data_IF_582688970960
#
_entry.id   IF_582688970960
#
_cell.length_a   1.000
_cell.length_b   1.000
_cell.length_c   1.000
_cell.angle_alpha   90.00
_cell.angle_beta   90.00
_cell.angle_gamma   90.00
#
_symmetry.space_group_name_H-M   'P 1'
#
loop_
_entity.id
_entity.type
_entity.pdbx_description
1 polymer ?
#
# COMPACT_ATOMS: atom_id res chain seq x y z
N UNK A 1 -1.30 -26.87 -2.82
CA UNK A 1 -2.21 -26.40 -4.07
C UNK A 1 -1.49 -25.26 -4.51
N UNK A 2 -2.10 -24.87 -6.02
CA UNK A 2 -0.94 -24.00 -6.85
C UNK A 2 -1.79 -23.01 -6.68
N UNK A 3 -2.20 -21.90 -5.52
CA UNK A 3 -2.26 -20.66 -5.17
C UNK A 3 -1.23 -19.87 -4.80
N UNK A 4 -1.13 -18.58 -5.03
CA UNK A 4 -0.74 -17.72 -4.36
C UNK A 4 -1.19 -17.08 -3.01
N UNK A 5 -0.32 -16.32 -2.04
CA UNK A 5 -0.93 -16.16 -1.02
C UNK A 5 -0.71 -14.69 -0.47
N UNK A 6 -1.43 -13.56 -1.41
CA UNK A 6 -0.76 -11.81 -1.59
C UNK A 6 -1.61 -11.33 -0.43
N UNK A 7 -0.62 -10.99 0.70
CA UNK A 7 -0.76 -10.15 1.90
C UNK A 7 -0.37 -8.99 1.37
N UNK A 8 -1.59 -7.75 1.86
CA UNK A 8 -1.94 -6.74 1.88
C UNK A 8 -0.69 -6.30 3.43
N UNK A 9 0.39 -5.37 3.00
CA UNK A 9 0.92 -4.75 3.97
C UNK A 9 0.49 -3.53 4.65
N UNK A 10 -0.51 -3.89 5.73
CA UNK A 10 -1.65 -2.59 6.41
C UNK A 10 -0.92 -2.60 8.02
N UNK A 11 -1.08 -0.89 7.71
CA UNK A 11 -0.86 -0.53 9.43
C UNK A 11 -1.67 -1.13 10.53
N UNK A 12 -0.56 -1.39 11.46
CA UNK A 12 -1.97 -2.13 12.73
C UNK A 12 -2.14 -3.61 12.33
N UNK A 13 -1.78 -4.26 11.75
CA UNK A 13 -1.48 -5.66 11.03
C UNK A 13 0.14 -6.60 11.85
N UNK A 14 0.43 -7.74 11.77
CA UNK A 14 1.81 -8.20 11.61
C UNK A 14 2.55 -8.01 10.59
N UNK A 15 2.11 -7.94 9.15
CA UNK A 15 2.49 -7.58 8.13
C UNK A 15 2.29 -6.20 7.66
N UNK A 16 3.21 -5.16 7.79
CA UNK A 16 3.05 -3.89 7.57
C UNK A 16 3.76 -3.29 6.83
N UNK A 17 5.29 -3.37 6.43
CA UNK A 17 6.26 -2.61 5.80
C UNK A 17 7.27 -3.71 4.69
N UNK A 18 8.09 -3.22 4.39
CA UNK A 18 9.12 -4.38 3.95
C UNK A 18 10.05 -5.31 4.66
N UNK A 19 10.03 -4.85 5.70
CA UNK A 19 10.58 -5.27 6.78
C UNK A 19 10.13 -6.13 7.74
N UNK A 20 9.03 -5.82 7.99
CA UNK A 20 8.02 -7.44 8.43
C UNK A 20 7.87 -8.16 7.72
N UNK A 21 8.02 -8.23 5.92
CA UNK A 21 7.26 -9.31 5.17
C UNK A 21 8.49 -10.37 5.17
N UNK A 22 10.18 -8.81 4.87
CA UNK A 22 11.04 -9.92 4.92
C UNK A 22 11.11 -10.96 6.21
N UNK A 23 11.10 -10.69 7.30
CA UNK A 23 11.06 -11.82 8.24
C UNK A 23 10.01 -12.90 8.36
N UNK A 24 8.95 -12.56 7.78
CA UNK A 24 7.96 -13.53 7.40
C UNK A 24 8.38 -14.28 6.32
N UNK A 25 8.84 -13.81 4.98
CA UNK A 25 9.95 -14.53 4.05
C UNK A 25 10.51 -15.42 4.91
N UNK A 26 11.41 -15.28 5.61
CA UNK A 26 12.43 -15.90 6.28
C UNK A 26 11.25 -17.14 7.50
N UNK A 27 10.26 -16.76 7.77
CA UNK A 27 9.72 -17.83 9.06
C UNK A 27 8.87 -18.61 7.97
N UNK A 28 8.75 -18.33 6.17
CA UNK A 28 8.05 -19.63 5.69
C UNK A 28 8.90 -19.91 4.48
N UNK A 29 10.24 -19.84 4.56
CA UNK A 29 11.59 -20.74 4.03
C UNK A 29 11.31 -20.12 2.65
N UNK A 30 11.59 -18.74 2.50
CA UNK A 30 11.14 -17.50 1.34
C UNK A 30 10.02 -18.55 0.34
N UNK A 31 9.02 -18.96 1.24
CA UNK A 31 7.99 -19.95 -0.15
C UNK A 31 8.08 -19.18 -1.19
N UNK A 32 7.88 -19.56 -2.05
CA UNK A 32 7.17 -18.85 -3.83
C UNK A 32 5.91 -18.67 -3.76
N UNK A 33 4.87 -18.84 -2.93
CA UNK A 33 4.08 -18.54 -2.96
C UNK A 33 3.45 -17.32 -1.90
N UNK A 34 4.39 -16.90 -1.20
CA UNK A 34 4.25 -16.17 -0.08
C UNK A 34 4.28 -14.43 -1.21
N UNK A 35 3.57 -13.79 -1.21
CA UNK A 35 3.51 -12.71 -2.42
C UNK A 35 2.83 -11.24 -1.93
N UNK A 36 2.82 -10.47 -2.55
CA UNK A 36 2.55 -9.01 -2.06
C UNK A 36 1.01 -8.18 -2.85
N UNK A 37 0.34 -8.47 -2.04
CA UNK A 37 -0.79 -7.33 -2.60
C UNK A 37 -0.55 -5.90 -2.36
N UNK A 38 0.26 -5.38 -3.22
CA UNK A 38 0.69 -4.07 -2.90
C UNK A 38 -0.72 -3.11 -3.02
N UNK A 39 -0.72 -2.36 -1.87
CA UNK A 39 -1.27 -0.84 -1.53
C UNK A 39 -0.79 -0.01 -1.04
N UNK A 40 -0.23 1.24 -2.19
CA UNK A 40 0.36 2.49 -1.82
C UNK A 40 -0.36 3.61 -0.61
N UNK A 41 -1.29 3.28 -0.90
CA UNK A 41 -2.35 4.06 0.08
C UNK A 41 -1.86 3.48 1.54
N UNK A 42 -1.71 2.55 1.85
CA UNK A 42 -1.12 2.34 3.02
C UNK A 42 0.14 2.88 3.78
N UNK A 43 0.71 2.81 2.34
CA UNK A 43 2.34 3.47 2.53
C UNK A 43 2.88 4.87 2.93
N UNK A 44 1.49 5.68 2.01
CA UNK A 44 1.34 7.06 1.88
C UNK A 44 1.47 7.40 3.27
N UNK A 45 0.48 6.52 4.09
CA UNK A 45 0.17 6.84 5.27
C UNK A 45 1.25 6.53 6.00
N UNK A 46 2.11 5.65 5.95
CA UNK A 46 3.26 5.30 6.82
C UNK A 46 4.49 6.25 6.50
N UNK A 47 4.61 7.18 5.77
CA UNK A 47 5.25 7.96 4.92
C UNK A 47 6.47 7.07 4.56
N UNK A 48 5.84 5.86 3.69
CA UNK A 48 7.12 4.75 3.70
C UNK A 48 7.33 5.20 1.74
N UNK A 49 8.51 5.03 0.96
CA UNK A 49 8.87 5.70 -0.60
C UNK A 49 7.96 4.01 -1.35
N UNK A 50 6.80 4.44 -1.35
CA UNK A 50 6.00 3.58 -2.30
C UNK A 50 6.55 2.75 -3.40
N UNK A 51 7.30 3.78 -4.14
CA UNK A 51 7.62 3.86 -5.85
C UNK A 51 9.32 2.63 -5.78
N UNK A 52 10.19 3.41 -4.41
CA UNK A 52 11.21 2.51 -4.11
C UNK A 52 10.48 1.11 -3.57
N UNK A 53 9.51 0.88 -2.99
CA UNK A 53 9.36 -0.24 -2.57
C UNK A 53 8.94 -1.03 -3.61
N UNK A 54 8.09 -0.51 -4.76
CA UNK A 54 8.15 -1.76 -6.09
C UNK A 54 9.72 -2.13 -6.58
N UNK A 55 10.41 -1.08 -6.69
CA UNK A 55 12.01 -1.63 -7.12
C UNK A 55 12.75 -2.65 -6.70
N UNK A 56 12.31 -3.08 -4.67
CA UNK A 56 13.25 -3.77 -4.09
C UNK A 56 12.44 -4.97 -4.02
N UNK A 57 10.76 -5.10 -3.66
CA UNK A 57 9.47 -6.13 -4.22
C UNK A 57 9.28 -6.70 -5.40
N UNK A 58 9.69 -6.11 -6.08
CA UNK A 58 8.85 -6.30 -7.81
C UNK A 58 8.51 -7.82 -7.97
N UNK A 59 9.62 -8.56 -7.51
CA UNK A 59 9.40 -9.94 -7.69
C UNK A 59 8.25 -10.77 -6.74
N UNK A 60 7.80 -9.93 -5.65
CA UNK A 60 7.04 -10.68 -4.67
C UNK A 60 5.51 -10.10 -4.82
N UNK A 61 5.34 -8.98 -5.74
CA UNK A 61 4.00 -8.18 -6.30
C UNK A 61 3.34 -9.12 -7.45
N UNK A 62 1.93 -9.55 -6.74
CA UNK A 62 1.29 -10.63 -7.17
C UNK A 62 -0.56 -9.90 -7.36
N UNK A 63 -0.36 -9.05 -6.95
CA UNK A 63 -1.13 -8.47 -7.41
C UNK A 63 -1.41 -6.38 -6.77
N UNK A 64 -2.50 -6.22 -7.24
CA UNK A 64 -2.01 -4.41 -6.98
C UNK A 64 -3.62 -3.75 -6.60
N UNK A 65 -3.92 -3.37 -5.39
CA UNK A 65 -4.93 -2.28 -5.07
C UNK A 65 -4.75 -1.03 -5.35
N UNK A 66 -5.56 -0.91 -6.80
CA UNK A 66 -5.68 0.93 -7.18
C UNK A 66 -6.31 1.94 -5.94
N UNK A 67 -5.62 2.23 -4.95
CA UNK A 67 -6.57 3.18 -3.78
C UNK A 67 -5.56 4.18 -3.31
N UNK A 68 -6.18 5.34 -3.28
CA UNK A 68 -5.51 6.51 -2.70
C UNK A 68 -6.07 7.07 -1.48
N UNK A 69 -4.78 8.01 -1.10
CA UNK A 69 -4.83 8.29 0.54
C UNK A 69 -3.82 9.57 -0.27
N UNK A 70 -4.49 10.99 1.11
CA UNK A 70 -3.35 11.86 1.54
C UNK A 70 -2.94 11.82 2.98
N UNK A 71 -1.57 12.51 3.07
CA UNK A 71 -1.34 12.70 4.36
C UNK A 71 -1.07 14.10 4.63
N UNK A 72 -1.72 15.18 5.01
CA UNK A 72 -1.55 16.58 5.20
C UNK A 72 -0.95 16.88 7.16
N UNK A 73 0.17 16.37 7.36
CA UNK A 73 0.45 16.83 8.66
C UNK A 73 -0.09 18.39 9.48
N UNK A 74 -0.05 18.38 10.66
CA UNK A 74 -0.41 19.68 10.99
C UNK A 74 0.15 20.02 12.46
N UNK A 75 0.39 20.83 12.50
CA UNK A 75 0.97 20.97 14.14
C UNK A 75 0.17 20.44 15.45
N UNK A 76 -0.74 20.11 15.00
CA UNK A 76 -1.97 19.37 15.81
C UNK A 76 -2.13 17.76 16.03
N UNK A 77 -2.07 17.67 14.74
CA UNK A 77 -2.34 15.90 14.07
C UNK A 77 -1.11 15.17 12.66
N UNK A 78 -0.88 14.10 13.87
CA UNK A 78 -0.40 13.15 12.83
C UNK A 78 -1.29 12.27 12.38
N UNK A 79 -0.64 11.19 11.62
CA UNK A 79 -1.51 10.51 10.58
C UNK A 79 -2.54 9.36 12.22
N UNK A 80 -1.86 9.40 13.46
CA UNK A 80 -2.84 8.66 14.26
C UNK A 80 -3.98 9.48 15.06
N UNK A 81 -4.57 10.04 14.49
CA UNK A 81 -5.43 11.40 14.85
C UNK A 81 -6.70 10.42 15.35
N UNK A 82 -6.58 9.62 16.72
CA UNK A 82 -8.00 8.11 17.30
C UNK A 82 -8.78 9.08 17.37
N UNK A 83 -9.21 10.32 17.65
CA UNK A 83 -10.16 10.76 18.53
C UNK A 83 -11.05 11.62 17.18
N UNK A 84 -10.20 11.77 16.26
CA UNK A 84 -10.72 12.72 14.92
C UNK A 84 -11.85 11.69 13.97
N UNK A 85 -12.53 12.19 13.85
CA UNK A 85 -13.57 11.63 12.44
C UNK A 85 -12.45 11.10 11.35
N UNK A 86 -13.12 10.57 10.72
CA UNK A 86 -12.05 10.01 9.02
C UNK A 86 -12.19 11.04 8.56
N UNK A 87 -13.46 11.95 8.15
CA UNK A 87 -13.17 13.35 7.46
C UNK A 87 -12.23 14.43 7.96
N UNK A 88 -12.01 14.73 9.62
CA UNK A 88 -11.19 15.77 10.15
C UNK A 88 -9.59 15.24 9.94
N UNK A 89 -9.20 13.71 9.80
CA UNK A 89 -7.66 13.39 9.93
C UNK A 89 -6.76 13.79 8.97
N UNK A 90 -6.04 13.89 9.43
CA UNK A 90 -4.85 14.29 8.88
C UNK A 90 -4.47 13.30 7.74
N UNK A 91 -4.23 11.77 7.80
CA UNK A 91 -4.32 10.76 7.29
C UNK A 91 -5.53 10.08 7.16
N UNK A 92 -5.96 9.69 5.78
CA UNK A 92 -7.32 9.44 4.89
C UNK A 92 -7.59 8.72 3.92
N UNK A 93 -8.47 7.78 3.62
CA UNK A 93 -8.34 7.60 1.85
C UNK A 93 -9.29 8.74 1.01
N UNK A 94 -8.81 8.70 -0.15
CA UNK A 94 -9.65 9.67 -1.19
C UNK A 94 -10.12 8.74 -2.17
N UNK A 95 -10.47 9.34 -3.04
CA UNK A 95 -11.15 9.37 -4.12
C UNK A 95 -10.21 9.57 -5.00
N UNK A 96 -10.46 8.43 -6.17
CA UNK A 96 -8.46 7.81 -7.12
C UNK A 96 -8.12 9.41 -7.63
N UNK A 97 -7.23 9.73 -7.34
CA UNK A 97 -6.83 10.78 -8.38
C UNK A 97 -7.10 12.54 -7.40
N UNK A 98 -8.04 11.97 -6.29
CA UNK A 98 -8.43 13.20 -5.05
C UNK A 98 -7.14 13.13 -3.82
N UNK A 99 -6.26 12.56 -4.05
CA UNK A 99 -5.17 12.27 -2.90
C UNK A 99 -3.45 12.59 -3.44
N UNK A 100 -2.74 11.60 -2.48
CA UNK A 100 -1.21 11.61 -2.93
C UNK A 100 -0.31 10.90 -3.85
N UNK A 101 -1.25 9.71 -3.84
CA UNK A 101 -0.79 8.68 -5.32
C UNK A 101 -0.18 9.05 -6.50
N UNK A 102 0.66 8.66 -6.42
CA UNK A 102 1.28 9.08 -8.04
C UNK A 102 1.07 7.43 -8.75
N UNK A 103 -0.10 7.53 -9.43
CA UNK A 103 -0.19 5.92 -10.27
C UNK A 103 0.66 6.15 -11.52
N UNK A 104 0.83 7.28 -11.94
CA UNK A 104 1.32 7.00 -13.37
C UNK A 104 2.98 6.59 -12.86
N UNK A 105 3.23 7.18 -11.59
CA UNK A 105 4.83 6.45 -11.46
C UNK A 105 4.41 4.75 -11.34
N UNK A 106 3.77 4.47 -10.51
CA UNK A 106 3.42 3.39 -10.44
C UNK A 106 3.01 2.35 -11.39
N UNK A 107 2.43 2.79 -11.91
CA UNK A 107 1.98 1.83 -13.61
C UNK A 107 2.80 1.87 -14.40
N UNK A 108 3.92 2.88 -14.32
CA UNK A 108 5.39 3.07 -15.38
C UNK A 108 6.39 1.91 -14.70
N UNK A 109 6.54 1.84 -13.43
CA UNK A 109 7.62 0.93 -12.38
C UNK A 109 7.03 -0.47 -12.88
N UNK A 110 5.62 -0.75 -12.83
CA UNK A 110 5.13 -2.15 -12.65
C UNK A 110 5.29 -2.72 -13.97
N UNK A 111 5.28 -1.80 -15.27
CA UNK A 111 5.41 -1.81 -16.35
C UNK A 111 6.97 -2.41 -17.09
N UNK A 112 7.84 -1.56 -16.30
CA UNK A 112 9.20 -1.92 -16.41
C UNK A 112 9.21 -3.22 -15.76
N UNK A 113 8.88 -3.60 -14.74
CA UNK A 113 9.07 -4.94 -14.69
C UNK A 113 8.23 -6.02 -15.19
N UNK A 114 7.45 -5.36 -15.91
CA UNK A 114 6.54 -6.77 -16.49
C UNK A 114 5.49 -7.22 -15.64
N UNK A 115 5.30 -6.27 -14.95
CA UNK A 115 3.89 -6.75 -13.81
C UNK A 115 3.08 -7.24 -14.72
N UNK A 116 2.30 -8.50 -14.97
CA UNK A 116 1.10 -8.63 -15.28
C UNK A 116 -0.10 -9.32 -14.69
N UNK A 117 -0.23 -9.13 -13.15
CA UNK A 117 -1.44 -9.21 -12.39
C UNK A 117 -2.47 -7.96 -12.38
N UNK A 118 -3.17 -8.58 -11.71
CA UNK A 118 -4.53 -7.98 -11.05
C UNK A 118 -4.42 -6.50 -10.64
N UNK A 119 -4.84 -5.48 -11.37
CA UNK A 119 -5.30 -3.42 -10.47
C UNK A 119 -6.32 -3.86 -10.39
N UNK A 120 -6.59 -4.31 -8.85
CA UNK A 120 -7.99 -4.38 -8.53
C UNK A 120 -8.47 -2.95 -7.84
N UNK A 121 -9.71 -1.97 -7.95
CA UNK A 121 -9.87 -0.79 -8.26
C UNK A 121 -10.40 -0.63 -6.48
N UNK A 122 -9.75 -0.69 -5.22
CA UNK A 122 -10.13 -0.51 -4.28
C UNK A 122 -10.66 1.33 -3.44
N UNK A 123 -11.92 1.17 -3.69
CA UNK A 123 -12.41 2.56 -2.98
C UNK A 123 -12.68 2.86 -2.16
N UNK A 124 -11.83 3.63 -0.82
CA UNK A 124 -12.46 4.06 0.13
C UNK A 124 -12.24 5.37 0.46
N UNK A 125 -13.43 6.22 0.73
CA UNK A 125 -13.21 7.30 0.73
C UNK A 125 -14.31 8.25 1.68
N UNK A 126 -13.62 8.89 2.81
CA UNK A 126 -14.57 9.34 4.23
C UNK A 126 -15.25 10.93 3.97
N UNK A 127 -14.46 11.48 2.40
CA UNK A 127 -14.64 12.97 2.40
C UNK A 127 -15.11 12.56 0.85
N UNK A 128 -16.50 13.72 0.62
CA UNK A 128 -16.95 14.01 -0.94
C UNK A 128 -15.57 14.62 -1.98
N UNK A 129 -15.53 14.16 -2.49
CA UNK A 129 -14.87 14.05 -3.84
C UNK A 129 -15.36 15.32 -4.82
#
# INVERSE_FOLDING_TARGET
CGVDCAYELHPGEDLFDGTSFERFLEATDNHARVTINYDPSHFVLQCLDYLQFIDIYHERISAYHVKDAEFNPTGRQGVYSGYAGWVDRAGRFRSLGDGQVDFKGIFTKLAQYGYDGWAVLEWECAIKS
#
